data_IF_947541795067
#
_entry.id   IF_947541795067
#
_cell.length_a   1.000
_cell.length_b   1.000
_cell.length_c   1.000
_cell.angle_alpha   90.00
_cell.angle_beta   90.00
_cell.angle_gamma   90.00
#
_symmetry.space_group_name_H-M   'P 1'
#
loop_
_entity.id
_entity.type
_entity.pdbx_description
1 polymer ?
#
# COMPACT_ATOMS: atom_id res chain seq x y z
N UNK A 1 7.94 24.96 39.54
CA UNK A 1 6.12 24.30 38.66
C UNK A 1 6.84 23.60 37.40
N UNK A 2 6.28 22.49 37.20
CA UNK A 2 6.36 21.20 36.70
C UNK A 2 5.78 21.89 35.02
N UNK A 3 6.60 22.08 33.49
CA UNK A 3 5.88 21.54 32.80
C UNK A 3 4.94 20.51 32.60
N UNK A 4 4.04 19.76 32.66
CA UNK A 4 3.72 18.94 31.54
C UNK A 4 4.08 18.97 30.30
N UNK A 5 4.90 18.38 29.71
CA UNK A 5 4.85 17.78 28.09
C UNK A 5 3.43 17.41 27.97
N UNK A 6 2.24 18.35 27.39
CA UNK A 6 1.37 17.95 26.77
C UNK A 6 1.35 16.68 25.83
N UNK A 7 1.04 15.77 26.17
CA UNK A 7 0.88 14.53 24.91
C UNK A 7 -0.41 15.34 23.95
N UNK A 8 -0.29 15.77 23.04
CA UNK A 8 -1.18 16.37 22.12
C UNK A 8 -2.44 15.32 21.50
N UNK A 9 -3.60 14.98 22.01
CA UNK A 9 -4.30 13.84 21.36
C UNK A 9 -4.52 13.99 20.08
N UNK A 10 -4.29 13.11 19.20
CA UNK A 10 -4.43 13.21 17.84
C UNK A 10 -6.03 13.78 17.57
N UNK A 11 -5.91 14.84 16.11
CA UNK A 11 -7.16 15.60 16.14
C UNK A 11 -7.28 14.53 14.94
N UNK A 12 -8.42 13.36 14.82
CA UNK A 12 -8.74 12.72 12.91
C UNK A 12 -9.30 14.09 12.03
N UNK A 13 -9.60 14.85 12.24
CA UNK A 13 -10.10 16.04 11.20
C UNK A 13 -8.92 17.57 10.53
N UNK A 14 -8.01 16.80 11.63
CA UNK A 14 -6.42 17.67 10.96
C UNK A 14 -5.02 16.51 11.17
N UNK A 15 -5.02 15.64 11.71
CA UNK A 15 -3.76 15.50 12.09
C UNK A 15 -3.50 14.27 10.64
N UNK A 16 -2.12 14.27 10.02
CA UNK A 16 -1.68 13.17 9.08
C UNK A 16 -1.95 11.94 10.09
N UNK A 17 -1.61 10.83 8.91
CA UNK A 17 -1.30 9.67 9.26
C UNK A 17 -0.23 8.89 7.86
N UNK A 18 0.43 8.07 8.57
CA UNK A 18 0.95 7.48 7.61
C UNK A 18 0.92 5.59 7.77
N UNK A 19 0.45 4.84 6.80
CA UNK A 19 0.14 3.63 6.81
C UNK A 19 1.60 3.18 6.46
N UNK A 20 2.00 2.35 6.42
CA UNK A 20 3.46 1.46 6.74
C UNK A 20 3.19 -0.02 6.49
N UNK A 21 4.10 -0.60 5.47
CA UNK A 21 4.61 -2.07 5.63
C UNK A 21 5.76 -1.56 6.90
N UNK A 22 5.89 -2.61 7.90
CA UNK A 22 6.37 -2.66 9.20
C UNK A 22 7.46 -4.03 9.36
N UNK A 23 6.94 -5.19 8.36
CA UNK A 23 7.12 -6.31 8.58
C UNK A 23 6.88 -6.94 7.25
N UNK A 24 7.98 -7.98 6.61
CA UNK A 24 7.60 -8.69 5.40
C UNK A 24 8.85 -9.87 5.66
N UNK A 25 7.90 -10.71 5.12
CA UNK A 25 8.83 -12.35 5.44
C UNK A 25 8.51 -12.82 4.47
N UNK A 26 9.42 -13.25 3.60
CA UNK A 26 8.60 -14.82 2.41
C UNK A 26 8.97 -16.22 3.11
N UNK A 27 8.13 -16.69 2.89
CA UNK A 27 7.66 -18.09 4.21
C UNK A 27 8.70 -18.97 3.25
N UNK A 28 8.77 -20.38 4.19
CA UNK A 28 9.39 -21.18 4.00
C UNK A 28 8.22 -22.53 2.75
N UNK A 29 7.35 -22.03 3.14
CA UNK A 29 6.34 -23.27 2.48
C UNK A 29 5.79 -23.05 1.54
N UNK A 30 5.90 -23.84 0.37
CA UNK A 30 5.43 -23.96 -0.69
C UNK A 30 5.61 -22.70 -1.61
N UNK A 31 6.69 -22.85 -2.30
CA UNK A 31 6.99 -22.31 -3.72
C UNK A 31 6.23 -23.12 -4.56
N UNK A 32 5.78 -22.41 -5.38
CA UNK A 32 4.85 -23.13 -6.55
C UNK A 32 5.44 -24.33 -7.52
N UNK A 33 6.90 -23.80 -7.73
CA UNK A 33 7.70 -24.74 -8.17
C UNK A 33 8.61 -25.14 -7.33
N UNK A 34 8.51 -26.44 -6.77
CA UNK A 34 9.47 -27.50 -5.52
C UNK A 34 10.65 -26.70 -6.57
N UNK A 35 11.24 -26.99 -5.26
CA UNK A 35 13.24 -26.93 -5.37
C UNK A 35 13.81 -26.03 -6.28
N UNK A 36 12.97 -25.14 -7.39
CA UNK A 36 13.57 -24.27 -8.68
C UNK A 36 13.23 -23.19 -8.38
N UNK A 37 13.09 -22.48 -6.99
CA UNK A 37 13.86 -21.19 -7.02
C UNK A 37 15.08 -21.25 -7.79
N UNK A 38 15.12 -20.29 -8.69
CA UNK A 38 16.22 -19.87 -9.88
C UNK A 38 16.63 -18.67 -8.83
N UNK A 39 17.61 -19.21 -7.94
CA UNK A 39 18.55 -18.21 -7.11
C UNK A 39 18.99 -17.09 -7.28
N UNK A 40 19.09 -16.89 -9.09
CA UNK A 40 19.44 -16.04 -9.97
C UNK A 40 18.51 -14.60 -9.67
N UNK A 41 17.25 -14.98 -9.56
CA UNK A 41 16.22 -13.35 -9.52
C UNK A 41 15.30 -13.48 -8.62
N UNK A 42 15.78 -13.60 -7.01
CA UNK A 42 15.07 -13.38 -6.18
C UNK A 42 14.55 -11.74 -5.28
N UNK A 43 13.77 -10.86 -6.52
CA UNK A 43 13.57 -9.74 -6.05
C UNK A 43 11.71 -9.97 -5.67
N UNK A 44 11.66 -9.36 -4.64
CA UNK A 44 10.41 -9.37 -4.15
C UNK A 44 10.03 -8.10 -4.39
N UNK A 45 8.73 -7.99 -5.48
CA UNK A 45 8.27 -6.42 -5.46
C UNK A 45 7.15 -6.06 -5.06
N UNK A 46 6.81 -4.83 -4.21
CA UNK A 46 5.73 -4.49 -3.13
C UNK A 46 5.49 -3.54 -3.80
N UNK A 47 4.18 -3.37 -4.47
CA UNK A 47 2.98 -2.37 -4.76
C UNK A 47 1.80 -1.61 -3.53
N UNK A 48 1.53 -0.44 -3.54
CA UNK A 48 0.31 -0.54 -2.71
C UNK A 48 -0.39 0.91 -3.80
N UNK A 49 -2.07 0.89 -3.75
CA UNK A 49 -2.73 1.57 -3.74
C UNK A 49 -3.46 2.03 -3.29
N UNK A 50 -3.74 3.45 -3.08
CA UNK A 50 -4.48 3.93 -1.80
C UNK A 50 -4.97 5.09 -2.11
N UNK A 51 -6.60 4.95 -1.99
CA UNK A 51 -7.18 6.25 -2.14
C UNK A 51 -8.22 6.89 -0.78
N UNK A 52 -7.90 7.60 -0.37
CA UNK A 52 -8.84 8.53 0.86
C UNK A 52 -9.75 9.41 -0.42
N UNK A 53 -10.42 10.14 0.82
CA UNK A 53 -11.61 11.08 0.27
C UNK A 53 -11.75 11.93 -0.66
N UNK A 54 -10.25 12.60 -0.39
CA UNK A 54 -9.54 13.90 -1.29
C UNK A 54 -9.49 13.49 -2.69
N UNK A 55 -8.18 11.71 -2.62
CA UNK A 55 -8.07 11.22 -4.09
C UNK A 55 -8.94 11.35 -4.68
N UNK A 56 -10.55 10.44 -3.73
CA UNK A 56 -11.68 9.87 -4.63
C UNK A 56 -12.67 11.38 -4.95
N UNK A 57 -12.27 12.55 -4.47
CA UNK A 57 -12.66 13.97 -4.98
C UNK A 57 -11.98 14.45 -6.33
N UNK A 58 -10.68 14.55 -6.33
CA UNK A 58 -9.76 15.30 -7.29
C UNK A 58 -9.84 13.94 -8.18
N UNK A 59 -9.96 12.70 -8.51
CA UNK A 59 -9.65 11.57 -9.47
C UNK A 59 -8.31 11.60 -9.02
N UNK A 60 -7.80 11.65 -7.99
CA UNK A 60 -6.63 10.76 -8.04
C UNK A 60 -6.66 9.22 -6.86
N UNK A 61 -5.53 8.75 -7.43
CA UNK A 61 -5.04 7.56 -6.79
C UNK A 61 -3.40 7.68 -6.25
N UNK A 62 -3.32 7.60 -5.10
CA UNK A 62 -2.00 6.73 -4.42
C UNK A 62 -1.56 5.52 -4.96
N UNK A 63 -0.28 5.71 -5.37
CA UNK A 63 0.96 4.90 -5.76
C UNK A 63 2.01 4.67 -5.45
N UNK A 64 2.71 3.69 -4.61
CA UNK A 64 3.84 3.39 -4.19
C UNK A 64 4.15 1.84 -4.71
N UNK A 65 5.26 1.65 -4.76
CA UNK A 65 6.25 0.86 -4.92
C UNK A 65 8.01 1.05 -4.08
N UNK A 66 7.92 -0.75 -4.11
CA UNK A 66 9.48 -0.75 -3.85
C UNK A 66 10.07 -2.31 -3.81
N UNK A 67 11.19 -2.79 -4.06
CA UNK A 67 11.65 -4.02 -4.61
C UNK A 67 12.66 -4.18 -3.07
N UNK A 68 12.77 -5.52 -2.82
CA UNK A 68 13.78 -5.97 -1.85
C UNK A 68 14.32 -7.21 -2.34
N UNK A 69 15.79 -6.87 -3.02
CA UNK A 69 16.78 -7.84 -3.91
C UNK A 69 17.27 -8.91 -3.10
N UNK A 70 17.41 -9.95 -3.03
CA UNK A 70 17.46 -10.88 -2.91
C UNK A 70 17.05 -11.82 -1.52
N UNK A 71 15.94 -11.97 -1.59
CA UNK A 71 14.81 -12.07 -0.71
C UNK A 71 15.02 -13.59 -0.67
N UNK A 72 15.11 -14.40 0.45
CA UNK A 72 15.56 -15.92 0.75
C UNK A 72 14.19 -16.40 1.33
N UNK A 73 13.69 -17.39 1.46
CA UNK A 73 12.45 -18.38 1.88
C UNK A 73 12.89 -18.59 3.35
N UNK A 74 12.19 -17.98 3.74
CA UNK A 74 12.37 -17.97 5.45
C UNK A 74 13.30 -16.45 5.57
N UNK A 75 13.61 -15.43 5.41
CA UNK A 75 13.44 -14.22 5.27
C UNK A 75 12.80 -13.17 5.52
N UNK A 76 13.01 -12.41 6.32
CA UNK A 76 12.28 -11.40 6.88
C UNK A 76 12.66 -10.26 6.38
N UNK A 77 12.05 -9.02 5.49
CA UNK A 77 12.78 -7.70 4.99
C UNK A 77 13.05 -6.89 6.36
N UNK A 78 14.20 -6.45 6.75
CA UNK A 78 14.50 -5.26 7.73
C UNK A 78 14.53 -4.08 6.74
N UNK A 79 13.12 -3.24 8.09
CA UNK A 79 13.30 -1.57 7.37
C UNK A 79 13.76 -0.91 8.41
N UNK A 80 14.56 -0.04 7.70
CA UNK A 80 15.28 1.09 9.02
C UNK A 80 13.99 2.11 8.88
N UNK A 81 14.06 2.56 10.49
CA UNK A 81 12.85 3.08 10.89
C UNK A 81 11.59 3.10 11.19
N UNK A 82 10.27 3.44 10.62
CA UNK A 82 9.16 3.31 10.42
C UNK A 82 8.10 2.39 9.49
N UNK A 83 9.08 1.91 8.64
CA UNK A 83 8.92 1.01 7.55
C UNK A 83 8.79 1.38 5.83
N UNK A 84 8.02 0.63 5.33
CA UNK A 84 7.92 1.64 4.07
C UNK A 84 6.49 1.99 3.71
N UNK A 85 6.38 2.97 3.11
CA UNK A 85 5.85 3.51 3.17
C UNK A 85 4.53 3.47 1.87
N UNK A 86 3.02 3.11 2.10
CA UNK A 86 2.41 2.57 1.72
C UNK A 86 0.96 3.75 1.43
N UNK A 87 1.15 4.78 2.41
CA UNK A 87 0.49 5.93 2.22
C UNK A 87 0.52 6.92 3.24
N UNK A 88 0.17 8.15 2.99
CA UNK A 88 0.67 9.27 3.84
C UNK A 88 2.19 9.66 3.03
N UNK A 89 2.58 10.66 4.32
CA UNK A 89 1.74 11.42 5.01
C UNK A 89 1.23 12.51 4.42
N UNK A 90 -0.20 12.18 5.25
CA UNK A 90 -1.57 12.42 4.81
C UNK A 90 -2.88 12.25 5.89
N UNK A 91 -3.75 13.74 5.44
CA UNK A 91 -5.20 13.54 6.60
C UNK A 91 -5.83 12.74 5.36
N UNK A 92 -6.08 11.57 5.74
CA UNK A 92 -7.43 11.05 4.69
C UNK A 92 -8.80 11.45 4.52
N UNK A 93 -9.01 12.60 5.69
CA UNK A 93 -10.75 12.59 5.34
C UNK A 93 -11.52 11.68 6.23
N UNK A 94 -12.06 11.45 5.21
CA UNK A 94 -13.28 10.41 5.58
C UNK A 94 -13.14 9.49 6.21
N UNK A 95 -12.04 8.88 4.86
CA UNK A 95 -11.98 7.47 4.79
C UNK A 95 -10.62 7.10 4.10
N UNK A 96 -10.08 5.88 4.08
CA UNK A 96 -8.71 5.94 3.54
C UNK A 96 -9.11 4.03 3.47
N UNK A 97 -8.54 3.96 2.08
CA UNK A 97 -8.77 2.46 1.49
C UNK A 97 -7.24 2.39 0.71
N UNK A 98 -6.48 1.31 1.63
CA UNK A 98 -5.06 1.00 1.07
C UNK A 98 -5.19 -0.82 0.59
N UNK A 99 -4.41 -0.83 -0.21
CA UNK A 99 -3.92 -2.45 -1.03
C UNK A 99 -2.78 -2.67 -1.08
N UNK A 100 -2.31 -3.47 -0.29
CA UNK A 100 -0.90 -3.60 -0.76
C UNK A 100 -1.42 -5.24 -1.34
N UNK A 101 0.03 -5.62 -2.46
CA UNK A 101 0.55 -5.97 -3.23
C UNK A 101 1.81 -7.06 -3.30
N UNK A 102 2.12 -8.14 -3.31
CA UNK A 102 3.52 -8.66 -3.18
C UNK A 102 3.71 -9.24 -4.56
N UNK A 103 5.01 -9.33 -5.31
CA UNK A 103 5.21 -9.79 -6.69
C UNK A 103 6.36 -10.28 -6.21
N UNK A 104 6.58 -11.54 -6.84
CA UNK A 104 8.02 -12.42 -7.55
C UNK A 104 8.30 -11.55 -8.74
N UNK A 105 9.32 -11.02 -9.05
CA UNK A 105 9.94 -10.06 -10.37
C UNK A 105 10.54 -11.29 -10.73
N UNK A 106 10.06 -11.63 -12.04
CA UNK A 106 10.67 -12.36 -12.88
C UNK A 106 11.77 -11.61 -13.64
N UNK A 107 11.33 -10.26 -13.77
CA UNK A 107 11.80 -9.54 -15.33
C UNK A 107 12.66 -8.17 -14.65
N UNK A 108 13.11 -7.64 -15.22
CA UNK A 108 14.39 -6.25 -14.64
C UNK A 108 13.46 -5.17 -14.28
N UNK A 109 13.45 -5.20 -13.17
CA UNK A 109 12.43 -4.31 -12.40
C UNK A 109 12.40 -3.08 -12.32
N UNK A 110 13.36 -2.24 -12.97
CA UNK A 110 13.32 -0.80 -13.92
C UNK A 110 11.75 -1.01 -14.45
N UNK A 111 11.15 -1.91 -14.81
CA UNK A 111 9.72 -2.09 -15.70
C UNK A 111 8.73 -2.18 -15.05
N UNK A 112 8.95 -2.74 -13.83
CA UNK A 112 7.59 -3.31 -12.90
C UNK A 112 6.86 -2.09 -12.43
N UNK A 113 8.01 -1.18 -11.69
CA UNK A 113 7.58 0.09 -11.56
C UNK A 113 6.64 1.18 -12.45
N UNK A 114 7.28 1.32 -13.87
CA UNK A 114 6.35 1.57 -14.58
C UNK A 114 5.29 1.40 -15.81
N UNK A 115 5.27 -0.12 -15.25
CA UNK A 115 4.35 -1.50 -15.76
C UNK A 115 3.35 -1.10 -14.91
N UNK A 116 3.77 -0.89 -13.30
CA UNK A 116 2.58 -1.04 -12.26
C UNK A 116 2.08 0.15 -12.43
N UNK A 117 2.65 1.64 -12.71
CA UNK A 117 2.07 2.55 -12.71
C UNK A 117 1.11 2.46 -13.66
N UNK A 118 1.55 2.33 -14.88
CA UNK A 118 1.02 2.45 -16.35
C UNK A 118 -0.73 1.98 -15.95
N UNK A 119 -0.66 1.00 -15.68
CA UNK A 119 -1.44 -0.02 -15.58
C UNK A 119 -2.86 0.32 -14.66
N UNK A 120 -2.07 0.69 -13.55
CA UNK A 120 -3.24 1.60 -12.12
C UNK A 120 -3.49 2.89 -12.99
N UNK A 121 -2.87 3.73 -13.72
CA UNK A 121 -3.38 5.00 -14.58
C UNK A 121 -4.44 4.42 -15.52
N UNK A 122 -4.08 3.47 -16.21
CA UNK A 122 -5.25 3.61 -17.56
C UNK A 122 -5.80 2.92 -16.92
N UNK A 123 -6.47 2.05 -15.73
CA UNK A 123 -7.58 1.47 -15.49
C UNK A 123 -8.07 2.31 -14.27
N UNK A 124 -7.88 3.10 -13.62
CA UNK A 124 -8.61 4.28 -13.38
C UNK A 124 -9.18 5.10 -13.38
N UNK A 125 -8.66 5.59 -14.91
CA UNK A 125 -9.57 6.28 -15.97
C UNK A 125 -10.79 5.64 -16.47
N UNK A 126 -10.44 4.05 -16.68
CA UNK A 126 -11.47 3.19 -17.28
C UNK A 126 -12.44 3.06 -16.21
N UNK A 127 -12.34 2.44 -14.55
CA UNK A 127 -13.06 2.10 -13.68
C UNK A 127 -13.77 3.43 -13.11
N UNK A 128 -13.23 4.42 -13.85
CA UNK A 128 -14.28 5.86 -13.58
C UNK A 128 -13.74 6.40 -11.69
N UNK A 129 -12.46 6.55 -11.64
CA UNK A 129 -11.79 7.05 -10.89
C UNK A 129 -12.50 8.43 -10.30
N UNK A 130 -12.90 9.37 -11.87
CA UNK A 130 -14.29 10.67 -11.87
C UNK A 130 -15.44 10.29 -11.99
N UNK A 131 -15.83 9.53 -11.65
CA UNK A 131 -17.40 9.45 -11.09
C UNK A 131 -17.24 9.51 -9.68
N UNK A 132 -16.20 8.99 -9.20
CA UNK A 132 -16.12 8.91 -7.67
C UNK A 132 -16.31 10.36 -6.96
N UNK A 133 -15.92 11.69 -8.06
CA UNK A 133 -15.81 12.98 -7.55
C UNK A 133 -17.68 13.67 -7.18
N UNK A 134 -18.00 12.72 -7.38
CA UNK A 134 -19.45 13.45 -7.59
C UNK A 134 -19.94 13.27 -6.52
N UNK A 135 -19.63 12.07 -5.93
CA UNK A 135 -19.71 11.28 -4.10
C UNK A 135 -18.89 10.80 -3.74
N UNK A 136 -18.13 11.21 -3.47
CA UNK A 136 -16.89 10.32 -2.34
C UNK A 136 -17.47 8.86 -1.30
N UNK A 137 -17.92 7.97 -2.06
CA UNK A 137 -18.42 6.66 -0.78
C UNK A 137 -17.22 6.12 -0.67
N UNK A 138 -16.56 5.30 1.15
CA UNK A 138 -15.90 4.88 0.95
C UNK A 138 -15.96 3.24 0.40
N UNK A 139 -17.40 2.60 0.33
CA UNK A 139 -18.02 1.08 -0.24
C UNK A 139 -17.34 1.49 -1.74
N UNK A 140 -17.73 2.26 -2.51
CA UNK A 140 -17.23 2.65 -3.86
C UNK A 140 -15.49 2.46 -4.08
N UNK A 141 -14.89 3.35 -3.27
CA UNK A 141 -13.43 3.27 -3.28
C UNK A 141 -12.72 2.51 -2.74
N UNK A 142 -13.50 1.69 -1.90
CA UNK A 142 -13.15 -0.17 -1.60
C UNK A 142 -12.96 -0.72 -3.45
N UNK A 143 -14.57 -0.90 -3.37
CA UNK A 143 -14.33 -1.75 -4.51
C UNK A 143 -13.47 -1.06 -6.00
N UNK A 144 -13.35 0.17 -5.95
CA UNK A 144 -12.31 0.28 -7.02
C UNK A 144 -11.00 -0.13 -6.90
N UNK A 145 -10.46 0.12 -5.64
CA UNK A 145 -9.04 -0.17 -5.44
C UNK A 145 -9.10 -1.74 -5.10
N UNK A 146 -9.79 -1.99 -5.09
CA UNK A 146 -9.97 -4.03 -5.32
C UNK A 146 -9.94 -4.10 -6.62
N UNK A 147 -10.65 -3.95 -7.39
CA UNK A 147 -11.07 -3.59 -8.84
C UNK A 147 -9.71 -3.36 -9.47
N UNK A 148 -9.21 -2.14 -9.07
CA UNK A 148 -7.91 -1.90 -9.58
C UNK A 148 -6.73 -3.11 -9.49
N UNK A 149 -6.69 -3.33 -8.56
CA UNK A 149 -5.16 -3.70 -7.42
C UNK A 149 -5.57 -5.88 -8.64
N UNK A 150 -6.95 -6.00 -8.39
CA UNK A 150 -6.92 -7.50 -9.32
C UNK A 150 -6.32 -7.31 -10.61
N UNK A 151 -6.82 -6.18 -11.34
CA UNK A 151 -6.22 -5.63 -12.50
C UNK A 151 -5.04 -5.67 -12.91
N UNK A 152 -4.03 -4.87 -11.60
CA UNK A 152 -2.79 -4.52 -11.72
C UNK A 152 -2.56 -6.25 -11.69
N UNK A 153 -2.30 -6.95 -10.76
CA UNK A 153 -2.58 -8.50 -10.52
C UNK A 153 -2.56 -9.21 -11.66
N UNK A 154 -3.76 -9.32 -12.74
CA UNK A 154 -3.73 -10.06 -13.84
C UNK A 154 -2.71 -9.50 -14.85
N UNK A 155 -2.27 -7.84 -14.81
CA UNK A 155 -0.99 -7.62 -15.61
C UNK A 155 0.13 -7.75 -15.30
N UNK A 156 0.36 -7.88 -14.34
CA UNK A 156 1.62 -8.26 -13.75
C UNK A 156 2.06 -9.98 -13.85
N UNK A 157 1.01 -10.64 -14.24
CA UNK A 157 1.63 -12.28 -14.13
C UNK A 157 1.33 -11.93 -15.72
N UNK A 158 0.64 -11.08 -16.70
CA UNK A 158 0.92 -11.37 -17.87
C UNK A 158 2.33 -10.63 -18.39
N UNK A 159 3.17 -10.41 -17.46
CA UNK A 159 4.42 -10.15 -17.78
C UNK A 159 5.54 -10.83 -17.33
N UNK A 160 4.82 -12.03 -16.87
CA UNK A 160 5.70 -13.07 -15.69
C UNK A 160 6.18 -12.66 -14.14
N UNK A 161 5.59 -11.94 -13.68
CA UNK A 161 5.41 -11.31 -12.18
C UNK A 161 4.54 -12.37 -11.81
N UNK A 162 5.05 -12.92 -10.99
CA UNK A 162 3.75 -14.19 -9.91
C UNK A 162 3.40 -13.24 -8.76
N UNK A 163 1.98 -13.28 -8.43
CA UNK A 163 1.35 -12.27 -7.70
C UNK A 163 2.00 -13.53 -6.33
N UNK A 164 2.30 -13.37 -5.03
CA UNK A 164 2.40 -13.93 -3.63
C UNK A 164 1.53 -13.60 -2.91
N UNK A 165 1.04 -12.55 -2.25
CA UNK A 165 0.14 -12.01 -1.45
C UNK A 165 -0.28 -10.61 -1.93
N UNK A 166 -1.37 -10.34 -0.88
CA UNK A 166 -2.06 -9.03 -0.84
C UNK A 166 -2.16 -8.56 0.51
N UNK A 167 -2.70 -7.43 1.33
CA UNK A 167 -3.52 -7.47 1.82
C UNK A 167 -4.36 -5.91 1.80
N UNK A 168 -5.18 -5.39 2.62
CA UNK A 168 -5.94 -4.77 2.13
C UNK A 168 -6.53 -4.00 3.69
N UNK A 169 -6.12 -2.53 4.04
CA UNK A 169 -6.60 -1.91 5.01
C UNK A 169 -7.68 -0.85 4.49
N UNK A 170 -8.86 -0.73 5.10
CA UNK A 170 -10.04 -0.11 5.18
C UNK A 170 -10.13 1.08 6.42
N UNK A 171 -9.46 1.96 6.63
CA UNK A 171 -9.81 2.83 7.69
C UNK A 171 -10.84 3.98 7.65
N UNK A 172 -11.30 4.31 8.64
CA UNK A 172 -12.58 5.11 8.49
C UNK A 172 -12.42 6.50 10.17
N UNK A 173 -12.57 7.13 9.43
CA UNK A 173 -12.40 8.41 10.81
C UNK A 173 -13.60 7.78 11.40
N UNK A 174 -14.81 8.01 11.46
CA UNK A 174 -15.82 8.01 12.30
C UNK A 174 -15.97 6.31 13.09
N UNK A 175 -15.09 6.16 13.55
CA UNK A 175 -14.77 4.86 14.30
C UNK A 175 -14.03 4.94 15.71
N UNK A 176 -14.45 4.30 16.63
CA UNK A 176 -13.99 4.39 17.80
C UNK A 176 -12.59 5.19 18.19
N UNK A 177 -11.65 3.90 17.34
CA UNK A 177 -10.31 5.02 17.12
C UNK A 177 -10.22 4.95 15.45
N UNK A 178 -10.12 6.44 15.36
CA UNK A 178 -10.33 6.96 13.82
C UNK A 178 -8.92 6.56 13.00
N UNK A 179 -9.46 5.79 12.47
CA UNK A 179 -8.25 5.19 11.13
C UNK A 179 -7.37 4.07 11.70
N UNK A 180 -7.88 3.67 13.03
CA UNK A 180 -7.12 2.33 13.40
C UNK A 180 -5.11 3.08 13.41
N UNK A 181 -5.74 4.71 14.23
CA UNK A 181 -4.13 4.92 14.82
C UNK A 181 -3.47 3.96 15.75
N UNK A 182 -2.41 4.01 15.70
CA UNK A 182 -1.00 3.07 16.47
C UNK A 182 -2.00 1.72 16.84
N UNK A 183 -2.84 0.96 15.24
CA UNK A 183 -2.65 -0.24 15.44
C UNK A 183 -1.79 -0.97 14.03
N UNK A 184 -1.70 -2.28 14.55
CA UNK A 184 -0.95 -3.06 13.53
C UNK A 184 -1.53 -4.51 13.00
N UNK A 185 -1.98 -4.82 12.06
CA UNK A 185 -2.59 -6.10 11.00
C UNK A 185 -1.13 -6.61 10.57
N UNK A 186 -1.11 -7.91 10.79
CA UNK A 186 -0.85 -9.13 9.90
C UNK A 186 -1.60 -9.94 8.77
N UNK A 187 -0.83 -10.05 7.88
CA UNK A 187 -2.27 -11.08 7.02
C UNK A 187 -0.81 -11.93 6.95
N UNK A 188 -1.36 -13.35 6.18
CA UNK A 188 -0.27 -14.48 6.11
C UNK A 188 -0.99 -15.08 4.94
N UNK A 189 -0.04 -15.69 4.15
CA UNK A 189 -0.69 -17.05 3.37
C UNK A 189 0.52 -18.03 3.47
N UNK A 190 0.20 -18.77 2.10
CA UNK A 190 1.24 -19.80 2.01
C UNK A 190 3.17 -18.99 1.71
N UNK A 191 2.80 -18.15 1.00
CA UNK A 191 4.00 -17.71 -0.07
C UNK A 191 4.58 -16.42 1.45
N UNK A 192 3.74 -15.43 1.87
CA UNK A 192 4.05 -14.70 2.24
C UNK A 192 3.68 -13.84 3.81
N UNK A 193 4.11 -13.45 4.63
CA UNK A 193 3.66 -12.77 5.88
C UNK A 193 3.89 -10.92 5.94
N UNK A 194 3.00 -10.00 5.77
CA UNK A 194 2.99 -8.68 5.88
C UNK A 194 2.42 -8.50 7.11
N UNK A 195 3.19 -7.66 7.90
CA UNK A 195 2.45 -6.60 8.79
C UNK A 195 2.54 -5.06 8.39
N UNK A 196 0.93 -4.50 8.61
CA UNK A 196 1.03 -3.14 8.40
C UNK A 196 0.65 -2.36 9.36
N UNK A 197 1.13 -1.17 9.87
CA UNK A 197 1.18 -0.37 10.74
C UNK A 197 0.43 1.11 10.83
N UNK A 198 -0.41 1.37 11.14
CA UNK A 198 -0.76 3.00 10.97
C UNK A 198 -0.09 4.13 11.83
N UNK A 199 0.75 5.21 11.81
CA UNK A 199 1.38 6.19 12.20
C UNK A 199 0.36 7.35 12.35
N UNK A 200 -0.23 8.03 13.54
CA UNK A 200 -0.15 9.57 13.53
C UNK A 200 0.86 10.04 13.56
N UNK A 201 1.13 11.01 12.69
CA UNK A 201 1.61 12.03 12.41
C UNK A 201 1.57 13.53 12.90
N UNK A 202 2.43 14.24 14.05
CA UNK A 202 1.66 15.60 14.07
C UNK A 202 2.01 16.55 13.34
N UNK A 203 2.97 16.74 12.15
CA UNK A 203 2.96 17.42 11.08
C UNK A 203 4.13 16.33 9.90
N UNK A 204 3.71 16.60 8.64
CA UNK A 204 4.75 15.93 7.24
C UNK A 204 5.59 17.07 7.40
N UNK A 205 7.09 16.61 7.35
CA UNK A 205 8.28 17.27 7.40
C UNK A 205 8.32 17.59 6.23
N UNK A 206 7.60 17.25 4.78
CA UNK A 206 7.71 17.12 3.63
C UNK A 206 9.03 16.44 3.08
N UNK A 207 9.72 15.70 3.84
CA UNK A 207 10.95 15.24 3.47
C UNK A 207 10.78 13.56 3.82
N UNK A 208 11.10 13.08 2.02
CA UNK A 208 10.82 11.58 1.87
C UNK A 208 10.17 11.40 0.18
N UNK A 209 10.17 10.54 -0.40
CA UNK A 209 9.38 10.30 -1.49
C UNK A 209 8.33 10.31 -1.45
N UNK A 210 7.34 11.04 -1.55
CA UNK A 210 6.07 11.37 -1.62
C UNK A 210 5.50 10.49 -2.79
N UNK A 211 4.62 9.59 -2.78
CA UNK A 211 3.21 8.77 -3.46
C UNK A 211 3.59 9.12 -4.58
N UNK A 212 3.34 8.52 -5.90
CA UNK A 212 2.97 8.89 -7.17
C UNK A 212 1.87 8.87 -7.14
N UNK A 213 1.02 10.27 -7.71
CA UNK A 213 -0.14 10.65 -7.79
C UNK A 213 -0.54 9.67 -9.19
N UNK A 214 -1.59 9.23 -9.72
CA UNK A 214 -2.19 8.77 -10.63
C UNK A 214 -3.21 9.45 -11.07
N UNK A 215 -3.78 10.23 -11.83
CA UNK A 215 -5.01 11.16 -12.26
C UNK A 215 -5.83 9.99 -13.23
N UNK A 216 -7.10 10.03 -12.80
CA UNK A 216 -8.10 9.07 -13.79
C UNK A 216 -8.70 10.84 -14.52
N UNK A 217 -8.00 10.45 -16.21
CA UNK A 217 -8.60 11.49 -17.03
C UNK A 217 -9.99 11.29 -16.94
#
# INVERSE_FOLDING_TARGET
>A
MSEQDGVSVFDPSADPIAVCLTELKLLKRHTPFGEFWDLRHNELCVASLALDERGAREGKLGVNRTVFPHMRPGMTAGFGGDGYLAYGPENPGGFLVVQMMVFECDRDIRRFGADFEKVASSKAAELGLGMLAANPGYAAAAALVRELAREATAMMKRNRDDHLGSMELSLLRGTDVPYQVNRSYTSANEYVSMTMGVKPLRSSNGQGRMPVVVEGA
#
